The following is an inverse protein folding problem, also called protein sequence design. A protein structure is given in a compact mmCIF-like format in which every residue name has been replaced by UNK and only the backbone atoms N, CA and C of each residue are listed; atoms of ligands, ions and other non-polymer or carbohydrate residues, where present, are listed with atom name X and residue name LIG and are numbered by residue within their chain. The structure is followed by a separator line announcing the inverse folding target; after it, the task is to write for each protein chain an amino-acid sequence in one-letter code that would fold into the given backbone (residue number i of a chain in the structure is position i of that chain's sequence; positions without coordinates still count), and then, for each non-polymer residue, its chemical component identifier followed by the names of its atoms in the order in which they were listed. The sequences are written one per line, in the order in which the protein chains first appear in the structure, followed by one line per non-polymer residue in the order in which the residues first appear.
data_IF_992139154337
#
_entry.id   IF_992139154337
#
_cell.length_a   1.000
_cell.length_b   1.000
_cell.length_c   1.000
_cell.angle_alpha   90.00
_cell.angle_beta   90.00
_cell.angle_gamma   90.00
#
_symmetry.space_group_name_H-M   'P 1'
#
loop_
_entity.id
_entity.type
_entity.pdbx_description
1 polymer ?
#
# COMPACT_ATOMS: atom_id res chain seq x y z
N UNK A 1 -9.43 5.77 -15.21
CA UNK A 1 -9.31 7.44 -15.38
C UNK A 1 -7.96 7.62 -16.21
N UNK A 2 -7.44 7.97 -17.14
CA UNK A 2 -5.99 8.10 -17.59
C UNK A 2 -5.77 9.60 -17.15
N UNK A 3 -4.34 9.29 -16.75
CA UNK A 3 -3.42 10.66 -16.71
C UNK A 3 -3.29 11.51 -17.34
N UNK A 4 -3.85 12.61 -16.72
CA UNK A 4 -3.95 14.00 -17.69
C UNK A 4 -2.32 14.54 -17.74
N UNK A 5 -1.93 15.03 -19.19
CA UNK A 5 -0.67 15.47 -19.96
C UNK A 5 0.05 16.09 -18.51
N UNK A 6 0.28 15.82 -17.77
CA UNK A 6 1.06 16.65 -16.67
C UNK A 6 1.44 15.77 -15.48
N UNK A 7 0.61 14.50 -15.34
CA UNK A 7 0.58 14.26 -13.95
C UNK A 7 1.60 13.19 -13.80
N UNK A 8 2.77 13.64 -12.83
CA UNK A 8 3.60 12.43 -12.21
C UNK A 8 3.53 11.14 -11.61
N UNK A 9 3.81 10.12 -11.76
CA UNK A 9 3.72 8.97 -11.23
C UNK A 9 4.81 8.60 -10.02
N UNK A 10 4.35 8.78 -8.69
CA UNK A 10 5.75 8.36 -7.79
C UNK A 10 4.58 7.20 -7.00
N UNK A 11 6.07 6.70 -6.32
CA UNK A 11 5.46 5.33 -4.98
C UNK A 11 5.78 5.98 -4.17
N UNK A 12 5.03 5.26 -2.66
CA UNK A 12 5.13 5.43 -1.35
C UNK A 12 5.20 4.22 -0.59
N UNK A 13 6.48 4.08 -0.09
CA UNK A 13 6.31 2.96 0.71
C UNK A 13 6.43 3.12 1.82
N UNK A 14 5.63 1.69 2.88
CA UNK A 14 5.39 1.58 3.73
C UNK A 14 5.65 0.41 4.70
N UNK A 15 6.06 0.34 5.61
CA UNK A 15 6.23 -0.95 6.23
C UNK A 15 5.28 -1.15 7.15
N UNK A 16 4.91 -2.98 6.61
CA UNK A 16 3.61 -3.79 7.13
C UNK A 16 3.91 -4.74 8.39
N UNK A 17 3.67 -5.14 9.75
CA UNK A 17 4.12 -5.75 10.41
C UNK A 17 3.16 -7.20 9.84
N UNK A 18 3.23 -7.90 9.80
CA UNK A 18 2.56 -9.71 10.26
C UNK A 18 2.36 -10.25 8.91
N UNK A 19 2.75 -9.58 7.71
CA UNK A 19 3.05 -10.70 6.26
C UNK A 19 4.12 -11.16 6.43
N UNK A 20 4.13 -12.47 6.28
CA UNK A 20 4.99 -13.41 6.31
C UNK A 20 5.37 -14.68 5.15
N UNK A 21 4.53 -14.68 4.63
CA UNK A 21 4.07 -15.51 3.55
C UNK A 21 3.21 -15.28 2.39
N UNK A 22 3.04 -15.92 1.14
CA UNK A 22 1.81 -14.98 -0.16
C UNK A 22 0.58 -15.13 0.12
N UNK A 23 -0.17 -16.11 1.05
CA UNK A 23 -1.03 -15.73 1.40
C UNK A 23 -1.69 -15.08 2.53
N UNK A 24 -0.71 -13.87 3.40
CA UNK A 24 -1.01 -13.09 3.94
C UNK A 24 -0.69 -12.10 2.89
N UNK A 25 -0.24 -11.62 1.77
CA UNK A 25 0.39 -11.04 0.99
C UNK A 25 -1.26 -10.84 0.17
N UNK A 26 -1.68 -11.47 -0.23
CA UNK A 26 -3.06 -11.77 -1.36
C UNK A 26 -3.95 -11.42 -0.21
N UNK A 27 -4.07 -12.01 0.97
CA UNK A 27 -5.41 -11.31 1.86
C UNK A 27 -5.08 -9.73 2.03
N UNK A 28 -3.67 -9.29 2.65
CA UNK A 28 -3.77 -7.71 2.78
C UNK A 28 -4.12 -7.21 1.26
N UNK A 29 -3.81 -7.33 0.36
CA UNK A 29 -3.61 -6.91 -1.25
C UNK A 29 -5.09 -6.63 -1.60
N UNK A 30 -6.10 -8.09 -1.11
CA UNK A 30 -7.30 -7.85 -1.14
C UNK A 30 -7.95 -6.47 -0.83
N UNK A 31 -7.93 -6.66 0.89
CA UNK A 31 -8.85 -5.31 1.36
C UNK A 31 -8.50 -4.14 1.00
N UNK A 32 -6.88 -3.94 0.57
CA UNK A 32 -6.51 -2.67 0.48
C UNK A 32 -6.70 -2.39 -1.03
N UNK A 33 -7.13 -3.28 -2.31
CA UNK A 33 -7.83 -3.11 -3.29
C UNK A 33 -9.15 -2.39 -3.49
N UNK A 34 -10.05 -2.65 -2.84
CA UNK A 34 -11.23 -1.89 -2.48
C UNK A 34 -10.63 -0.37 -2.50
N UNK A 35 -9.80 0.27 -1.28
CA UNK A 35 -9.36 1.28 -0.84
C UNK A 35 -9.02 2.04 -1.99
N UNK A 36 -7.77 1.23 -2.96
CA UNK A 36 -7.00 1.87 -3.58
C UNK A 36 -7.96 2.51 -5.07
N UNK A 37 -8.82 1.69 -5.18
CA UNK A 37 -10.15 1.90 -6.24
C UNK A 37 -10.48 3.32 -6.06
N UNK A 38 -11.04 3.39 -4.51
CA UNK A 38 -11.85 4.13 -4.37
C UNK A 38 -10.77 6.15 -4.05
N UNK A 39 -9.71 5.66 -4.13
CA UNK A 39 -8.39 6.31 -3.76
C UNK A 39 -7.87 6.85 -5.05
N UNK A 40 -7.94 6.11 -6.12
CA UNK A 40 -7.44 6.62 -7.33
C UNK A 40 -6.10 5.97 -6.90
N UNK A 41 -5.31 5.04 -6.10
CA UNK A 41 -4.61 4.71 -6.20
C UNK A 41 -4.19 3.57 -7.35
N UNK A 42 -2.80 3.72 -7.86
CA UNK A 42 -2.97 2.68 -9.29
C UNK A 42 -2.55 1.28 -9.18
N UNK A 43 -1.41 1.20 -8.61
CA UNK A 43 -1.29 -0.23 -8.04
C UNK A 43 -0.05 -0.31 -7.24
N UNK A 44 -0.56 -1.53 -6.07
CA UNK A 44 0.59 -1.95 -5.11
C UNK A 44 0.99 -3.32 -5.09
N UNK A 45 2.24 -3.47 -4.23
CA UNK A 45 2.82 -4.34 -4.72
C UNK A 45 3.64 -4.80 -2.83
N UNK A 46 3.48 -6.09 -2.55
CA UNK A 46 4.60 -6.38 -1.25
C UNK A 46 5.98 -7.08 -1.32
N UNK A 47 6.75 -6.50 -0.91
CA UNK A 47 8.17 -7.46 -0.85
C UNK A 47 8.23 -7.46 0.36
N UNK A 48 8.14 -9.06 0.70
CA UNK A 48 8.47 -9.63 2.00
C UNK A 48 9.72 -9.81 2.30
N UNK A 49 10.43 -8.84 3.38
CA UNK A 49 11.42 -8.94 3.96
C UNK A 49 12.29 -10.56 5.04
N UNK A 50 10.94 -11.34 5.18
CA UNK A 50 11.59 -12.28 6.18
C UNK A 50 11.85 -12.23 7.25
N UNK A 51 11.55 -11.13 7.91
CA UNK A 51 12.15 -10.60 9.32
C UNK A 51 10.36 -10.31 9.98
N UNK A 52 9.32 -11.13 9.49
CA UNK A 52 7.98 -10.77 9.66
C UNK A 52 7.58 -9.57 9.15
N UNK A 53 8.49 -8.76 8.51
CA UNK A 53 7.51 -7.51 8.16
C UNK A 53 7.64 -7.89 6.35
N UNK A 54 6.66 -6.67 6.13
CA UNK A 54 7.21 -6.61 4.03
C UNK A 54 6.86 -5.07 3.75
N UNK A 55 7.60 -4.87 2.83
CA UNK A 55 7.29 -3.04 2.66
C UNK A 55 6.48 -3.28 1.19
N UNK A 56 5.27 -2.52 1.48
CA UNK A 56 4.12 -1.92 0.47
C UNK A 56 4.68 -1.00 -0.05
N UNK A 57 4.73 -0.99 -1.43
CA UNK A 57 4.91 0.06 -2.23
C UNK A 57 3.38 0.18 -3.64
N UNK A 58 2.94 1.61 -2.92
CA UNK A 58 1.58 2.07 -3.86
C UNK A 58 2.34 3.18 -4.65
N UNK A 59 1.71 3.06 -5.79
CA UNK A 59 2.19 3.95 -6.80
C UNK A 59 0.69 4.59 -6.91
N UNK A 60 0.98 5.74 -7.15
CA UNK A 60 -0.25 6.91 -7.64
C UNK A 60 0.40 8.10 -8.16
N UNK A 61 -0.18 8.89 -8.25
CA UNK A 61 -0.35 10.43 -9.17
C UNK A 61 0.81 11.24 -7.77
N UNK A 62 1.47 11.94 -8.17
CA UNK A 62 2.21 13.02 -7.15
C UNK A 62 0.93 13.70 -6.31
N UNK A 63 -0.50 13.98 -6.87
CA UNK A 63 -1.70 14.67 -6.33
C UNK A 63 -2.22 14.27 -5.37
N UNK A 64 -2.29 12.43 -5.36
CA UNK A 64 -2.49 11.68 -4.41
C UNK A 64 -1.63 11.49 -3.32
N UNK A 65 -2.16 12.01 -1.91
CA UNK A 65 -1.91 11.38 -0.98
C UNK A 65 -2.20 9.98 -0.54
N UNK A 66 -1.12 9.35 0.43
CA UNK A 66 -1.41 8.13 0.60
C UNK A 66 -1.59 8.15 1.82
N UNK A 67 -2.50 8.10 2.76
CA UNK A 67 -3.38 8.17 4.24
C UNK A 67 -3.04 6.92 5.19
N UNK A 68 -1.67 7.13 6.11
CA UNK A 68 -1.36 5.79 6.59
C UNK A 68 -2.55 5.51 7.76
N UNK A 69 -3.89 6.57 8.26
CA UNK A 69 -5.24 5.57 8.58
C UNK A 69 -5.93 5.20 8.09
N UNK A 70 -6.33 5.35 6.87
CA UNK A 70 -6.65 4.55 5.72
C UNK A 70 -5.98 3.37 5.44
N UNK A 71 -4.75 2.86 4.98
CA UNK A 71 -4.09 1.89 4.85
C UNK A 71 -4.06 0.87 6.49
N UNK A 72 -4.33 1.65 7.57
CA UNK A 72 -4.38 1.04 8.15
C UNK A 72 -5.45 0.33 8.68
N UNK A 73 -6.57 0.84 8.53
CA UNK A 73 -8.12 0.17 8.72
C UNK A 73 -8.72 -0.19 7.32
N UNK A 74 -7.89 -0.84 6.31
CA UNK A 74 -7.99 -1.36 5.28
C UNK A 74 -7.13 -2.72 5.80
N UNK A 75 -5.58 -2.73 5.93
CA UNK A 75 -5.29 -3.62 6.80
C UNK A 75 -5.87 -4.48 7.85
N UNK A 76 -6.56 -3.99 8.83
CA UNK A 76 -7.20 -4.12 10.40
C UNK A 76 -8.05 -5.30 9.76
N UNK A 77 -8.59 -5.25 8.20
CA UNK A 77 -9.92 -5.90 8.11
C UNK A 77 -9.54 -7.45 7.59
N UNK A 78 -7.92 -7.41 7.29
CA UNK A 78 -7.65 -8.73 6.39
C UNK A 78 -6.88 -9.68 7.70
N UNK A 79 -6.21 -9.10 8.73
CA UNK A 79 -5.95 -9.95 10.02
C UNK A 79 -5.28 -9.31 10.78
N UNK A 80 -4.44 -9.62 11.60
CA UNK A 80 -3.24 -9.05 12.33
C UNK A 80 -2.16 -7.76 11.50
N UNK A 81 -2.39 -7.55 10.45
CA UNK A 81 -1.56 -6.38 9.85
C UNK A 81 -1.73 -5.18 10.08
N UNK A 82 -0.64 -4.59 10.23
CA UNK A 82 0.29 -3.10 11.19
C UNK A 82 0.96 -2.47 10.40
N UNK A 83 0.82 -1.29 10.15
CA UNK A 83 1.85 -0.58 9.78
C UNK A 83 2.45 0.04 10.86
N UNK A 84 4.20 -0.18 10.64
CA UNK A 84 5.00 0.00 11.88
C UNK A 84 5.98 1.25 11.16
N UNK A 85 5.81 1.67 10.09
CA UNK A 85 6.55 3.19 9.49
C UNK A 85 6.14 3.51 8.00
N UNK A 86 6.06 4.57 7.70
CA UNK A 86 5.81 5.27 6.85
C UNK A 86 4.25 5.82 6.92
N UNK A 87 3.59 6.29 5.80
CA UNK A 87 4.09 6.53 3.79
C UNK A 87 5.34 6.96 3.81
N UNK A 88 6.20 6.62 3.20
CA UNK A 88 7.49 7.71 2.77
C UNK A 88 7.25 7.63 1.45
N UNK A 89 7.49 8.72 0.64
CA UNK A 89 7.64 9.19 -0.56
C UNK A 89 9.19 8.71 -1.18
N UNK A 90 8.90 8.03 -2.14
CA UNK A 90 9.76 7.76 -3.28
C UNK A 90 9.37 8.03 -4.20
N UNK A 91 10.89 8.15 -5.36
CA UNK A 91 10.97 8.49 -6.46
C UNK A 91 10.59 7.52 -7.66
#
# INVERSE_FOLDING_TARGET
MAPKNGDTIIASRITVSGINNDRDVKEALQDLYDVFADAGLGQATFEVRGDGTADLFVKHLESVVVDRAIIEGALARGGDFRVVDGPHRIV
#
